data_IF_044982485259
#
_entry.id   IF_044982485259
#
_cell.length_a   1.000
_cell.length_b   1.000
_cell.length_c   1.000
_cell.angle_alpha   90.00
_cell.angle_beta   90.00
_cell.angle_gamma   90.00
#
_symmetry.space_group_name_H-M   'P 1'
#
loop_
_entity.id
_entity.type
_entity.pdbx_description
1 polymer ?
#
# COMPACT_ATOMS: atom_id res chain seq x y z
N UNK A 1 -16.07 23.45 2.18
CA UNK A 1 -14.54 23.01 1.34
C UNK A 1 -13.00 22.62 2.37
N UNK A 2 -12.78 21.74 3.37
CA UNK A 2 -11.83 21.54 3.65
C UNK A 2 -11.84 20.52 4.35
N UNK A 3 -11.22 19.88 3.72
CA UNK A 3 -10.44 18.04 4.06
C UNK A 3 -8.79 18.64 4.19
N UNK A 4 -8.35 19.03 5.50
CA UNK A 4 -7.42 19.12 5.73
C UNK A 4 -6.43 17.84 5.29
N UNK A 5 -5.62 18.21 4.34
CA UNK A 5 -4.39 17.40 4.08
C UNK A 5 -3.17 17.16 4.93
N UNK A 6 -3.75 16.01 6.04
CA UNK A 6 -3.44 15.10 6.85
C UNK A 6 -1.83 14.83 5.80
N UNK A 7 -0.68 15.23 6.14
CA UNK A 7 0.75 14.83 5.72
C UNK A 7 1.09 14.16 6.49
N UNK A 8 0.43 12.81 6.13
CA UNK A 8 1.07 11.34 6.95
C UNK A 8 2.62 11.48 6.70
N UNK A 9 3.14 11.78 7.12
CA UNK A 9 4.59 11.35 6.85
C UNK A 9 4.77 9.67 7.03
N UNK A 10 4.92 9.39 5.97
CA UNK A 10 4.98 8.17 5.78
C UNK A 10 6.61 7.49 5.64
N UNK A 11 6.44 7.23 6.94
CA UNK A 11 7.78 6.65 7.32
C UNK A 11 7.74 5.11 6.62
N UNK A 12 8.79 4.59 5.42
CA UNK A 12 8.55 3.46 4.82
C UNK A 12 9.07 2.35 5.79
N UNK A 13 8.55 1.21 6.94
CA UNK A 13 9.28 0.46 7.82
C UNK A 13 10.06 0.09 7.42
N UNK A 14 11.35 0.40 8.42
CA UNK A 14 12.58 0.35 8.15
C UNK A 14 13.10 -1.12 7.61
N UNK A 15 12.00 -2.31 8.58
CA UNK A 15 12.15 -3.87 8.01
C UNK A 15 11.96 -3.93 6.22
N UNK A 16 11.41 -3.31 5.39
CA UNK A 16 11.14 -3.27 4.08
C UNK A 16 11.44 -2.99 2.84
N UNK A 17 12.85 -3.71 2.73
CA UNK A 17 14.18 -3.93 2.14
C UNK A 17 13.57 -4.04 0.39
N UNK A 18 12.54 -4.69 0.09
CA UNK A 18 12.24 -4.71 -1.29
C UNK A 18 11.71 -2.93 -1.95
N UNK A 19 12.36 -2.95 -3.00
CA UNK A 19 12.11 -1.10 -3.26
C UNK A 19 10.21 -1.78 -4.15
N UNK A 20 10.05 -2.83 -5.12
CA UNK A 20 8.55 -3.07 -5.21
C UNK A 20 7.78 -2.83 -3.84
N UNK A 21 7.84 -3.81 -2.64
CA UNK A 21 6.88 -3.01 -1.70
C UNK A 21 7.36 -1.87 -0.97
N UNK A 22 8.52 -1.34 -1.01
CA UNK A 22 8.31 -0.41 -0.98
C UNK A 22 7.10 0.78 -1.36
N UNK A 23 7.13 0.61 -2.80
CA UNK A 23 5.99 1.69 -3.59
C UNK A 23 4.82 1.09 -3.39
N UNK A 24 4.65 -0.36 -2.94
CA UNK A 24 3.26 -0.55 -2.68
C UNK A 24 2.83 0.31 -1.29
N UNK A 25 3.69 -0.45 -0.67
CA UNK A 25 3.32 0.53 0.60
C UNK A 25 2.87 1.95 0.97
N UNK A 26 4.18 2.76 0.13
CA UNK A 26 3.92 4.07 -0.14
C UNK A 26 2.74 4.25 -0.92
N UNK A 27 2.30 3.85 -2.07
CA UNK A 27 1.00 4.48 -2.50
C UNK A 27 -0.47 4.09 -2.02
N UNK A 28 -0.58 3.12 -1.30
CA UNK A 28 -1.41 2.52 0.29
C UNK A 28 -1.43 3.63 0.79
N UNK A 29 -0.24 4.12 1.57
CA UNK A 29 -0.35 5.51 2.71
C UNK A 29 -0.28 6.89 1.83
N UNK A 30 -0.13 7.08 0.90
CA UNK A 30 -0.40 8.38 0.00
C UNK A 30 -2.09 8.42 -0.40
N UNK A 31 -2.71 7.44 -0.75
CA UNK A 31 -3.98 7.35 -1.30
C UNK A 31 -5.02 6.67 -0.05
N UNK A 32 -4.91 7.05 1.20
CA UNK A 32 -5.48 6.28 1.87
C UNK A 32 -6.48 4.87 1.55
N UNK A 33 -5.64 3.85 1.35
CA UNK A 33 -5.42 2.69 0.50
C UNK A 33 -6.22 2.29 -1.22
N UNK A 34 -5.98 1.53 -1.20
CA UNK A 34 -6.04 1.00 -2.97
C UNK A 34 -6.65 -0.17 -3.10
N UNK A 35 -7.43 -0.69 -4.21
CA UNK A 35 -8.02 -1.84 -4.74
C UNK A 35 -6.31 -2.27 -5.77
N UNK A 36 -6.38 -3.53 -5.41
CA UNK A 36 -5.65 -4.18 -6.75
C UNK A 36 -5.57 -3.73 -8.13
N UNK A 37 -6.36 -3.35 -8.88
CA UNK A 37 -7.07 -2.39 -9.63
C UNK A 37 -5.70 -0.98 -9.94
N UNK A 38 -6.29 -0.38 -9.08
CA UNK A 38 -5.72 1.10 -9.11
C UNK A 38 -4.10 0.77 -8.71
N UNK A 39 -3.65 -0.16 -7.55
CA UNK A 39 -2.42 -0.53 -8.08
C UNK A 39 -1.31 -1.21 -9.23
N UNK A 40 -2.26 -1.66 -9.88
CA UNK A 40 -2.13 -2.12 -11.15
C UNK A 40 -1.84 -0.84 -11.88
N UNK A 41 -2.81 0.07 -12.25
CA UNK A 41 -2.92 1.03 -12.96
C UNK A 41 -2.09 2.33 -12.80
N UNK A 42 -1.87 2.42 -11.52
CA UNK A 42 -0.75 3.59 -10.45
C UNK A 42 0.61 3.08 -10.46
N UNK A 43 0.86 2.02 -10.11
CA UNK A 43 2.39 1.16 -9.93
C UNK A 43 2.78 0.47 -11.48
N UNK A 44 2.14 0.40 -12.40
CA UNK A 44 2.38 -0.28 -13.45
C UNK A 44 2.90 -2.03 -13.42
N UNK A 45 2.59 -2.21 -12.46
CA UNK A 45 2.66 -3.63 -11.86
C UNK A 45 1.93 -5.34 -12.41
N UNK A 46 2.33 -6.36 -12.54
CA UNK A 46 1.21 -7.56 -13.25
C UNK A 46 0.70 -7.65 -11.73
N UNK A 47 -0.51 -7.91 -11.53
CA UNK A 47 -1.29 -8.96 -11.01
C UNK A 47 -0.71 -10.09 -9.97
N UNK A 48 -0.02 -10.87 -10.59
CA UNK A 48 0.47 -12.01 -9.69
C UNK A 48 1.53 -11.33 -8.94
N UNK A 49 2.20 -10.40 -9.36
CA UNK A 49 3.29 -9.18 -8.88
C UNK A 49 3.00 -8.43 -6.66
N UNK A 50 1.66 -7.89 -7.40
CA UNK A 50 1.01 -7.27 -6.61
C UNK A 50 0.14 -8.15 -5.62
N UNK A 51 -0.29 -9.15 -5.96
CA UNK A 51 -0.48 -10.14 -5.18
C UNK A 51 0.64 -10.74 -4.07
N UNK A 52 1.71 -11.56 -4.22
CA UNK A 52 2.53 -11.50 -3.95
C UNK A 52 2.96 -10.45 -2.56
N UNK A 53 3.12 -9.14 -3.09
CA UNK A 53 3.70 -8.72 -2.52
C UNK A 53 2.81 -8.01 -1.44
N UNK A 54 1.46 -8.10 -1.59
CA UNK A 54 0.09 -7.38 -0.90
C UNK A 54 0.01 -9.18 0.15
N UNK A 55 0.40 -9.99 -0.02
CA UNK A 55 0.34 -11.22 0.96
C UNK A 55 1.73 -10.90 2.06
N UNK A 56 2.69 -10.62 1.21
CA UNK A 56 4.08 -10.27 2.04
C UNK A 56 3.53 -9.31 3.06
N UNK A 57 3.47 -8.37 3.05
CA UNK A 57 2.51 -7.04 3.70
C UNK A 57 1.96 -7.56 4.46
N UNK A 58 0.60 -8.01 4.20
CA UNK A 58 -0.52 -8.17 5.08
C UNK A 58 0.07 -9.41 6.26
N UNK A 59 1.00 -10.14 5.57
CA UNK A 59 1.44 -11.44 6.48
C UNK A 59 2.65 -10.62 7.78
N UNK A 60 3.62 -9.88 7.59
CA UNK A 60 4.02 -8.89 7.98
C UNK A 60 3.09 -8.02 9.37
N UNK A 61 1.81 -7.69 8.76
CA UNK A 61 1.04 -6.90 9.54
C UNK A 61 1.14 -5.44 9.02
N UNK A 62 1.68 -5.08 7.79
CA UNK A 62 2.32 -3.39 7.36
C UNK A 62 0.92 -2.97 6.79
N UNK A 63 0.56 -3.80 6.69
CA UNK A 63 -1.13 -3.66 5.28
C UNK A 63 -2.29 -4.47 5.92
N UNK A 64 -3.88 -3.83 6.15
CA UNK A 64 -5.23 -5.08 6.04
C UNK A 64 -5.69 -4.74 5.10
N UNK A 65 -6.55 -5.95 5.04
CA UNK A 65 -7.78 -5.66 3.70
C UNK A 65 -9.10 -5.43 4.02
N UNK A 66 -9.70 -4.47 3.77
CA UNK A 66 -11.22 -3.34 4.20
C UNK A 66 -11.83 -4.13 2.87
N UNK A 67 -12.80 -4.88 2.67
CA UNK A 67 -13.44 -5.45 1.70
C UNK A 67 -12.75 -5.52 0.40
N UNK A 68 -12.64 -4.86 -0.43
CA UNK A 68 -11.93 -4.83 -1.72
C UNK A 68 -10.60 -4.07 -1.69
N UNK A 69 -10.54 -3.15 -1.07
CA UNK A 69 -9.12 -2.28 -0.77
C UNK A 69 -8.22 -2.67 0.37
N UNK A 70 -6.76 -2.66 0.04
CA UNK A 70 -5.97 -3.01 1.29
C UNK A 70 -5.87 -1.21 1.46
N UNK A 71 -5.31 -1.32 2.99
CA UNK A 71 -5.12 -0.09 3.76
C UNK A 71 -3.80 -0.28 4.81
N UNK A 72 -3.62 0.64 4.87
CA UNK A 72 -2.08 0.34 5.66
C UNK A 72 -2.36 0.15 7.51
N UNK A 73 -2.01 -0.30 8.13
CA UNK A 73 -1.82 -1.20 8.99
C UNK A 73 -2.00 0.09 10.32
N UNK A 74 -2.74 0.22 11.03
CA UNK A 74 -2.61 1.50 11.54
C UNK A 74 -2.11 0.85 13.37
#
# INVERSE_FOLDING_TARGET
MQQARRTHQTAVPDGLESPRAKLVYLYLSTHDGATVTELQDGLSMKKITLFSILKTLRGRGLVGQDRDRYVVAS
#
